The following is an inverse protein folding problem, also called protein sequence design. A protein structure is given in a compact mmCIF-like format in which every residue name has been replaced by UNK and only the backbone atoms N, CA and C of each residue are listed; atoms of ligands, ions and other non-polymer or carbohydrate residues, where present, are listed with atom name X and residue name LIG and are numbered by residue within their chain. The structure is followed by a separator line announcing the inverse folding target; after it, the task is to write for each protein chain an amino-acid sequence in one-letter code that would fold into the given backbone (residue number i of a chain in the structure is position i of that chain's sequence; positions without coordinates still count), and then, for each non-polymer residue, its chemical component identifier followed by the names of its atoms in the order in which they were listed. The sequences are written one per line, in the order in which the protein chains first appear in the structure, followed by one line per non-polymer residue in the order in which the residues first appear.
data_IF_221985855523
#
_entry.id   IF_221985855523
#
_cell.length_a   1.000
_cell.length_b   1.000
_cell.length_c   1.000
_cell.angle_alpha   90.00
_cell.angle_beta   90.00
_cell.angle_gamma   90.00
#
_symmetry.space_group_name_H-M   'P 1'
#
loop_
_entity.id
_entity.type
_entity.pdbx_description
1 polymer ?
#
# COMPACT_ATOMS: atom_id res chain seq x y z
N UNK A 1 -8.99 -15.66 1.86
CA UNK A 1 -9.02 -14.34 2.75
C UNK A 1 -7.49 -14.42 3.28
N UNK A 2 -6.80 -12.94 2.77
CA UNK A 2 -5.20 -12.22 2.58
C UNK A 2 -5.48 -12.14 3.85
N UNK A 3 -4.78 -11.18 4.55
CA UNK A 3 -4.45 -10.65 6.05
C UNK A 3 -3.36 -9.88 5.48
N UNK A 4 -4.18 -8.09 5.80
CA UNK A 4 -3.10 -7.01 5.73
C UNK A 4 -3.38 -6.20 6.54
N UNK A 5 -1.80 -6.29 7.21
CA UNK A 5 -1.46 -5.04 8.13
C UNK A 5 -1.55 -3.64 7.98
N UNK A 6 -2.08 -2.74 8.65
CA UNK A 6 -1.50 -1.25 8.54
C UNK A 6 -1.03 -0.63 9.33
N UNK A 7 0.39 -0.10 9.19
CA UNK A 7 1.50 0.53 10.11
C UNK A 7 0.80 1.91 10.43
N UNK A 8 1.70 2.48 11.14
CA UNK A 8 0.42 3.67 12.16
C UNK A 8 1.27 4.57 10.96
N UNK A 9 2.37 4.55 10.08
CA UNK A 9 2.48 5.84 9.49
C UNK A 9 1.62 5.86 7.91
N UNK A 10 1.59 4.72 8.15
CA UNK A 10 0.11 4.39 6.49
C UNK A 10 -1.14 4.93 7.56
N UNK A 11 -1.63 4.60 8.26
CA UNK A 11 -2.73 5.24 8.77
C UNK A 11 -3.15 6.30 9.70
N UNK A 12 -1.78 7.21 9.37
CA UNK A 12 -1.62 8.30 10.35
C UNK A 12 -1.82 9.03 8.58
N UNK A 13 -1.04 8.91 7.48
CA UNK A 13 -1.00 9.57 6.54
C UNK A 13 -2.70 9.43 5.62
N UNK A 14 -2.95 8.28 6.20
CA UNK A 14 -4.79 8.10 5.66
C UNK A 14 -5.84 8.86 6.20
N UNK A 15 -5.77 9.17 7.59
CA UNK A 15 -6.15 10.02 8.70
C UNK A 15 -6.18 11.30 8.27
N UNK A 16 -4.92 11.90 7.87
CA UNK A 16 -4.53 13.66 7.11
C UNK A 16 -5.20 13.56 6.00
N UNK A 17 -5.84 12.52 5.23
CA UNK A 17 -6.76 12.78 4.48
C UNK A 17 -8.05 13.30 4.06
N UNK A 18 -8.97 13.44 2.93
CA UNK A 18 -10.14 13.88 3.40
C UNK A 18 -10.86 12.42 3.43
N UNK A 19 -12.09 12.45 3.93
CA UNK A 19 -13.15 11.30 4.30
C UNK A 19 -13.37 10.67 3.16
N UNK A 20 -13.26 11.19 2.16
CA UNK A 20 -13.36 10.61 0.26
C UNK A 20 -12.46 9.00 0.66
N UNK A 21 -11.20 9.70 0.68
CA UNK A 21 -9.88 8.90 0.60
C UNK A 21 -9.98 7.67 1.85
N UNK A 22 -9.99 8.46 2.72
CA UNK A 22 -10.31 7.42 3.90
C UNK A 22 -11.00 6.54 3.54
N UNK A 23 -12.46 6.21 3.31
CA UNK A 23 -13.19 5.55 2.58
C UNK A 23 -12.80 4.37 2.16
N UNK A 24 -12.75 4.93 0.95
CA UNK A 24 -11.91 4.20 -0.81
C UNK A 24 -10.75 3.41 0.10
N UNK A 25 -9.66 3.81 1.04
CA UNK A 25 -8.66 2.98 1.19
C UNK A 25 -9.01 1.59 2.30
N UNK A 26 -10.33 1.89 3.22
CA UNK A 26 -10.51 0.68 3.57
C UNK A 26 -11.33 -0.13 2.80
N UNK A 27 -12.48 0.35 1.84
CA UNK A 27 -13.11 -0.38 1.40
C UNK A 27 -11.80 -1.43 0.08
N UNK A 28 -10.69 -0.79 -0.31
CA UNK A 28 -10.08 -1.48 -0.87
C UNK A 28 -9.23 -2.62 -0.45
N UNK A 29 -8.99 -2.07 0.77
CA UNK A 29 -8.22 -3.22 2.08
C UNK A 29 -8.97 -4.39 2.04
N UNK A 30 -10.47 -4.08 1.99
CA UNK A 30 -11.42 -5.15 2.41
C UNK A 30 -11.45 -6.12 1.07
N UNK A 31 -11.50 -5.45 -0.17
CA UNK A 31 -11.54 -6.19 -1.09
C UNK A 31 -10.15 -7.04 -1.78
N UNK A 32 -8.93 -6.11 -1.66
CA UNK A 32 -7.69 -7.00 -1.86
C UNK A 32 -7.48 -7.84 -1.07
N UNK A 33 -7.98 -7.82 0.14
CA UNK A 33 -8.25 -9.08 1.89
C UNK A 33 -8.81 -10.15 0.59
N UNK A 34 -10.07 -9.82 0.18
CA UNK A 34 -10.82 -10.72 -0.19
C UNK A 34 -10.41 -11.76 -1.55
N UNK A 35 -9.90 -11.01 -2.75
CA UNK A 35 -9.76 -11.12 -3.80
C UNK A 35 -8.83 -11.86 -4.20
N UNK A 36 -8.52 -12.93 -4.72
CA UNK A 36 -7.21 -13.72 -4.56
C UNK A 36 -6.82 -12.92 -6.08
N UNK A 37 -7.30 -12.72 -7.06
CA UNK A 37 -6.26 -11.85 -8.49
C UNK A 37 -7.00 -10.63 -8.19
N UNK A 38 -6.10 -9.42 -7.89
CA UNK A 38 -6.14 -8.28 -8.20
C UNK A 38 -5.93 -7.52 -9.30
N UNK A 39 -6.78 -6.85 -10.05
CA UNK A 39 -6.60 -5.78 -11.38
C UNK A 39 -5.57 -4.79 -10.77
N UNK A 40 -4.98 -4.51 -11.98
CA UNK A 40 -3.80 -3.72 -11.63
C UNK A 40 -3.97 -2.64 -12.10
N UNK A 41 -5.24 -1.56 -12.12
CA UNK A 41 -5.69 -0.74 -12.01
C UNK A 41 -6.45 -0.27 -10.22
N UNK A 42 -6.06 -1.25 -9.74
CA UNK A 42 -6.27 -1.21 -8.37
C UNK A 42 -5.07 -1.21 -7.64
N UNK A 43 -4.12 -2.20 -7.74
CA UNK A 43 -2.73 -2.94 -7.30
C UNK A 43 -1.61 -3.31 -8.21
N UNK A 44 -0.74 -2.60 -8.09
CA UNK A 44 0.30 -2.48 -9.22
C UNK A 44 1.59 -2.66 -8.96
N UNK A 45 2.05 -3.39 -9.55
CA UNK A 45 3.92 -3.76 -8.75
C UNK A 45 4.77 -2.67 -9.31
N UNK A 46 5.34 -2.03 -8.36
CA UNK A 46 6.55 -0.68 -8.49
C UNK A 46 7.84 -1.74 -9.14
N UNK A 47 7.85 -1.36 -10.42
CA UNK A 47 8.90 -1.81 -11.14
C UNK A 47 10.53 -1.64 -10.87
N UNK A 48 11.21 -2.98 -10.32
CA UNK A 48 13.05 -2.57 -9.61
C UNK A 48 12.53 -2.90 -8.06
N UNK A 49 11.54 -2.96 -7.77
CA UNK A 49 11.52 -2.77 -6.27
C UNK A 49 10.72 -4.04 -5.74
N UNK A 50 10.63 -4.38 -4.49
CA UNK A 50 9.95 -5.60 -4.22
C UNK A 50 8.23 -4.95 -3.70
N UNK A 51 8.11 -4.05 -4.08
CA UNK A 51 6.93 -2.98 -3.50
C UNK A 51 5.58 -2.97 -4.63
N UNK A 52 4.35 -2.88 -4.01
CA UNK A 52 3.18 -2.55 -4.68
C UNK A 52 2.90 -0.84 -4.52
N UNK A 53 1.91 -0.93 -4.88
CA UNK A 53 1.01 0.29 -4.79
C UNK A 53 -0.31 0.50 -5.23
N UNK A 54 -0.92 0.24 -3.95
CA UNK A 54 -2.47 0.52 -3.82
C UNK A 54 -2.90 2.00 -4.80
N UNK A 55 -3.87 2.13 -5.57
CA UNK A 55 -4.28 3.50 -6.07
C UNK A 55 -5.71 3.53 -5.90
N UNK A 56 -5.50 4.83 -5.08
CA UNK A 56 -6.43 5.34 -4.92
C UNK A 56 -6.97 6.83 -5.93
N UNK A 57 -8.11 6.90 -6.17
CA UNK A 57 -8.21 8.36 -6.70
C UNK A 57 -9.64 8.81 -6.04
N UNK A 58 -9.46 9.98 -5.85
CA UNK A 58 -10.41 10.75 -5.04
C UNK A 58 -10.00 11.96 -5.58
N UNK A 59 -10.35 12.90 -6.32
CA UNK A 59 -10.01 14.18 -6.96
C UNK A 59 -8.82 14.17 -7.40
N UNK A 60 -7.41 13.90 -6.47
CA UNK A 60 -6.18 13.65 -6.66
C UNK A 60 -6.26 12.35 -6.31
N UNK A 61 -4.80 12.28 -6.42
CA UNK A 61 -3.72 10.63 -7.20
C UNK A 61 -3.26 10.51 -5.76
N UNK A 62 -3.65 9.51 -4.90
CA UNK A 62 -3.28 8.98 -3.78
C UNK A 62 -2.47 7.39 -4.36
N UNK A 63 -1.29 6.95 -3.44
CA UNK A 63 -0.99 5.68 -3.52
C UNK A 63 -0.29 5.30 -2.24
N UNK A 64 -0.96 4.12 -2.30
CA UNK A 64 -0.32 3.59 -0.76
C UNK A 64 0.71 2.59 -1.15
N UNK A 65 2.06 2.60 -0.51
CA UNK A 65 2.96 1.26 -0.42
C UNK A 65 2.69 0.74 0.35
N UNK A 66 2.55 -1.39 -0.54
CA UNK A 66 2.32 -2.13 0.01
C UNK A 66 3.93 -3.35 -0.53
N UNK A 67 3.18 -4.09 0.71
CA UNK A 67 4.33 -5.23 0.91
C UNK A 67 4.08 -6.69 1.07
N UNK A 68 4.36 -7.53 0.12
CA UNK A 68 4.07 -8.98 0.12
C UNK A 68 5.02 -9.85 1.31
N UNK A 69 4.38 -10.13 2.04
CA UNK A 69 5.24 -10.66 3.20
C UNK A 69 5.80 -12.33 2.67
N UNK A 70 5.11 -13.16 2.34
CA UNK A 70 5.32 -14.27 2.32
C UNK A 70 5.34 -14.98 1.10
N UNK A 71 4.85 -13.94 0.15
CA UNK A 71 4.86 -14.35 -1.39
C UNK A 71 5.71 -13.18 -1.99
N UNK A 72 6.28 -13.43 -3.34
CA UNK A 72 7.00 -12.36 -4.22
C UNK A 72 5.57 -11.28 -5.44
N UNK A 73 4.85 -12.31 -5.32
CA UNK A 73 3.45 -12.39 -6.39
C UNK A 73 2.52 -12.24 -5.34
N UNK A 74 2.14 -10.59 -5.40
CA UNK A 74 0.92 -10.25 -4.37
C UNK A 74 -0.08 -11.37 -4.64
N UNK A 75 -0.73 -11.83 -5.95
CA UNK A 75 -1.97 -12.77 -6.04
C UNK A 75 -1.69 -14.05 -5.03
N UNK A 76 -0.39 -14.60 -4.88
CA UNK A 76 -0.20 -15.44 -4.44
C UNK A 76 0.22 -15.04 -2.69
N UNK A 77 0.50 -14.20 -2.16
CA UNK A 77 0.29 -13.99 -0.64
C UNK A 77 -0.34 -13.88 0.05
N UNK A 78 -0.88 -14.37 1.39
CA UNK A 78 -1.50 -14.63 1.95
C UNK A 78 -1.34 -13.60 3.15
N UNK A 79 -0.08 -12.40 3.51
CA UNK A 79 -0.36 -11.37 4.24
C UNK A 79 0.74 -9.99 3.76
N UNK A 80 0.15 -9.14 3.92
CA UNK A 80 0.84 -8.25 3.19
C UNK A 80 0.60 -7.24 4.37
N UNK A 81 1.19 -5.79 4.09
CA UNK A 81 1.28 -4.84 5.18
C UNK A 81 1.33 -3.36 4.35
N UNK A 82 0.72 -2.44 4.17
CA UNK A 82 0.15 -1.03 3.87
C UNK A 82 1.67 -0.88 4.33
N UNK A 83 2.35 -0.07 4.04
CA UNK A 83 3.79 0.56 4.89
C UNK A 83 3.51 2.23 4.81
N UNK A 84 3.43 2.58 4.13
CA UNK A 84 3.36 4.53 3.99
C UNK A 84 2.35 5.02 2.58
N UNK A 85 1.64 6.10 2.78
CA UNK A 85 0.78 6.56 0.86
C UNK A 85 1.37 7.62 0.97
N UNK A 86 1.38 8.59 0.25
CA UNK A 86 1.82 10.05 -0.93
C UNK A 86 0.57 10.06 -1.72
N UNK A 87 0.39 11.56 -1.58
CA UNK A 87 -0.49 11.89 -3.13
C UNK A 87 1.01 11.93 -3.98
N UNK A 88 0.40 11.64 -5.42
CA UNK A 88 0.95 11.47 -6.58
C UNK A 88 1.01 12.92 -7.12
N UNK A 89 2.08 13.63 -7.17
CA UNK A 89 2.01 14.72 -7.83
C UNK A 89 2.84 14.69 -9.35
N UNK A 90 4.08 13.72 -8.98
CA UNK A 90 4.82 13.75 -9.93
C UNK A 90 5.74 12.55 -9.68
N UNK A 91 6.88 12.09 -10.39
CA UNK A 91 8.18 10.93 -10.48
C UNK A 91 8.94 10.78 -9.24
N UNK A 92 9.08 11.90 -8.61
CA UNK A 92 10.30 11.99 -7.34
C UNK A 92 9.29 11.40 -6.42
N UNK A 93 8.04 11.42 -5.87
CA UNK A 93 6.94 11.04 -5.02
C UNK A 93 7.70 9.76 -4.86
N UNK A 94 7.53 9.05 -5.96
CA UNK A 94 7.65 7.46 -5.60
C UNK A 94 9.34 7.23 -4.88
N UNK A 95 10.54 8.26 -5.65
CA UNK A 95 11.57 7.83 -4.85
C UNK A 95 11.56 8.04 -3.30
N UNK A 96 11.01 8.93 -2.88
CA UNK A 96 10.84 9.13 -1.42
C UNK A 96 9.49 8.41 -0.57
N UNK A 97 8.69 7.76 -1.06
CA UNK A 97 7.89 6.80 -0.62
C UNK A 97 8.55 5.03 -0.26
N UNK A 98 9.47 5.08 -1.78
CA UNK A 98 10.13 4.15 -1.64
C UNK A 98 11.21 3.97 -0.80
N UNK A 99 11.87 5.07 -0.45
CA UNK A 99 12.92 5.04 0.52
C UNK A 99 12.37 5.16 2.13
N UNK A 100 11.25 5.63 2.18
CA UNK A 100 10.11 5.56 3.62
C UNK A 100 9.65 4.36 3.46
N UNK A 101 8.87 3.43 2.51
CA UNK A 101 8.74 2.27 2.92
C UNK A 101 10.11 1.30 3.13
N UNK A 102 11.22 1.37 2.57
CA UNK A 102 11.93 0.57 3.21
C UNK A 102 12.35 0.57 4.83
N UNK A 103 12.16 1.85 5.02
CA UNK A 103 12.75 1.85 6.83
C UNK A 103 11.81 1.24 7.35
N UNK A 104 10.07 1.69 6.70
CA UNK A 104 9.14 1.09 7.83
C UNK A 104 9.16 -0.20 7.95
N UNK A 105 9.54 -0.55 6.71
CA UNK A 105 9.43 -2.35 6.45
C UNK A 105 10.54 -3.07 7.43
N UNK A 106 11.82 -2.31 7.41
CA UNK A 106 13.05 -3.08 8.29
C UNK A 106 12.52 -2.72 9.80
N UNK A 107 11.54 -1.96 10.23
CA UNK A 107 11.44 -1.59 11.42
C UNK A 107 10.30 -2.88 11.65
N UNK A 108 9.34 -2.59 10.97
CA UNK A 108 7.84 -3.82 10.65
C UNK A 108 8.89 -5.46 11.30
N UNK A 109 9.61 -5.73 11.12
CA UNK A 109 9.79 -6.92 10.37
C UNK A 109 11.22 -7.04 11.60
N UNK A 110 11.26 -5.82 12.49
CA UNK A 110 11.75 -6.13 13.63
C UNK A 110 11.60 -6.43 14.84
N UNK A 111 10.03 -5.98 14.61
CA UNK A 111 9.14 -5.81 15.79
C UNK A 111 8.67 -7.40 15.64
N UNK A 112 8.46 -8.10 14.62
CA UNK A 112 7.32 -9.08 14.64
C UNK A 112 8.48 -10.01 14.68
#
# INVERSE_FOLDING_TARGET
MREIDITEECLDFIDNQNKKVELKFFQLIEVIGEIKIVNSNFLKKLQSTKFYELRIKAGNEYRVVIFAIDHLNFNESTKAVCLCGFQKKGTKDYKKAIKQAEKILENYLKEK
#
